data_IF_773375748650
#
_entry.id   IF_773375748650
#
_cell.length_a   1.000
_cell.length_b   1.000
_cell.length_c   1.000
_cell.angle_alpha   90.00
_cell.angle_beta   90.00
_cell.angle_gamma   90.00
#
_symmetry.space_group_name_H-M   'P 1'
#
loop_
_entity.id
_entity.type
_entity.pdbx_description
1 polymer ?
#
# COMPACT_ATOMS: atom_id res chain seq x y z
N UNK A 1 -26.86 -22.09 -9.61
CA UNK A 1 -25.62 -21.66 -8.84
C UNK A 1 -25.32 -20.27 -8.22
N UNK A 2 -24.92 -20.19 -7.53
CA UNK A 2 -24.32 -18.49 -7.27
C UNK A 2 -23.31 -18.56 -7.89
N UNK A 3 -22.83 -17.31 -8.81
CA UNK A 3 -22.01 -17.03 -9.41
C UNK A 3 -20.84 -16.77 -8.77
N UNK A 4 -20.99 -16.54 -8.14
CA UNK A 4 -19.67 -16.18 -7.18
C UNK A 4 -19.34 -17.38 -5.62
N UNK A 5 -19.39 -18.46 -6.32
CA UNK A 5 -18.77 -19.36 -5.52
C UNK A 5 -18.15 -20.95 -6.66
N UNK A 6 -16.51 -20.63 -5.70
CA UNK A 6 -15.92 -21.73 -6.45
C UNK A 6 -16.02 -22.92 -6.01
N UNK A 7 -15.99 -23.99 -7.38
CA UNK A 7 -16.47 -25.28 -6.68
C UNK A 7 -15.68 -26.31 -6.99
N UNK A 8 -14.85 -27.04 -6.43
CA UNK A 8 -13.79 -28.37 -6.49
C UNK A 8 -14.65 -29.09 -6.65
N UNK A 9 -14.49 -30.19 -8.38
CA UNK A 9 -15.44 -31.09 -7.96
C UNK A 9 -14.42 -32.60 -7.77
N UNK A 10 -15.16 -33.63 -7.51
CA UNK A 10 -14.10 -34.81 -6.48
C UNK A 10 -13.32 -35.36 -8.01
N UNK A 11 -12.93 -36.80 -7.40
CA UNK A 11 -12.12 -37.91 -8.32
C UNK A 11 -12.77 -38.93 -8.92
N UNK A 12 -13.96 -38.32 -9.69
CA UNK A 12 -14.88 -39.61 -10.52
C UNK A 12 -15.24 -39.76 -11.64
N UNK A 13 -15.39 -40.07 -12.46
CA UNK A 13 -15.54 -40.89 -13.74
C UNK A 13 -17.07 -40.24 -13.95
N UNK A 14 -17.62 -39.13 -15.10
CA UNK A 14 -18.54 -38.99 -15.57
C UNK A 14 -19.45 -37.92 -15.28
N UNK A 15 -18.33 -36.61 -14.49
CA UNK A 15 -19.15 -35.56 -14.19
C UNK A 15 -19.12 -34.70 -15.83
N UNK A 16 -19.96 -34.21 -16.38
CA UNK A 16 -19.94 -33.22 -17.45
C UNK A 16 -20.58 -32.11 -16.75
N UNK A 17 -19.96 -31.35 -17.40
CA UNK A 17 -20.83 -29.90 -17.34
C UNK A 17 -21.03 -29.06 -18.30
N UNK A 18 -22.47 -28.59 -18.34
CA UNK A 18 -22.81 -28.20 -19.48
C UNK A 18 -21.76 -27.14 -20.27
N UNK A 19 -21.76 -27.01 -21.44
CA UNK A 19 -20.59 -26.51 -22.22
C UNK A 19 -21.45 -24.73 -21.83
N UNK A 20 -20.69 -23.69 -21.34
CA UNK A 20 -20.94 -22.45 -21.05
C UNK A 20 -21.30 -22.19 -19.64
N UNK A 21 -21.45 -23.00 -18.28
CA UNK A 21 -22.23 -23.38 -17.24
C UNK A 21 -20.62 -23.90 -16.40
N UNK A 22 -19.51 -24.28 -17.29
CA UNK A 22 -18.19 -24.52 -16.07
C UNK A 22 -17.55 -22.98 -15.64
N UNK A 23 -17.91 -22.30 -15.48
CA UNK A 23 -17.73 -21.03 -14.16
C UNK A 23 -17.09 -21.43 -12.87
N UNK A 24 -16.10 -20.93 -12.72
CA UNK A 24 -15.55 -21.15 -11.30
C UNK A 24 -15.75 -23.23 -10.76
N UNK A 25 -16.17 -23.85 -11.78
CA UNK A 25 -15.18 -25.45 -11.33
C UNK A 25 -14.12 -25.67 -11.72
N UNK A 26 -13.73 -26.23 -10.63
CA UNK A 26 -12.25 -26.70 -10.57
C UNK A 26 -12.90 -28.42 -10.71
N UNK A 27 -11.74 -29.08 -11.56
CA UNK A 27 -12.09 -29.89 -11.64
C UNK A 27 -10.70 -30.75 -11.35
N UNK A 28 -10.66 -32.34 -10.80
CA UNK A 28 -9.91 -32.90 -10.08
C UNK A 28 -8.50 -32.13 -10.00
N UNK A 29 -8.36 -32.22 -11.26
CA UNK A 29 -6.83 -32.04 -11.83
C UNK A 29 -6.43 -30.50 -11.68
N UNK A 30 -6.99 -30.25 -10.97
CA UNK A 30 -6.23 -28.63 -10.81
C UNK A 30 -6.69 -27.39 -12.05
N UNK A 31 -7.55 -28.06 -13.02
CA UNK A 31 -7.69 -27.43 -14.08
C UNK A 31 -9.76 -26.99 -14.08
N UNK A 32 -9.91 -25.24 -14.67
CA UNK A 32 -10.98 -24.29 -14.40
C UNK A 32 -11.09 -23.95 -16.14
N UNK A 33 -12.27 -24.09 -16.42
CA UNK A 33 -12.37 -23.33 -17.87
C UNK A 33 -12.50 -22.15 -17.71
N UNK A 34 -13.24 -21.70 -17.10
CA UNK A 34 -13.64 -19.90 -16.91
C UNK A 34 -13.82 -20.35 -15.59
N UNK A 35 -12.97 -19.25 -14.96
CA UNK A 35 -12.37 -18.16 -13.41
C UNK A 35 -13.14 -17.01 -13.80
N UNK A 36 -14.53 -16.52 -13.02
CA UNK A 36 -14.77 -15.41 -12.39
C UNK A 36 -14.47 -14.93 -11.40
N UNK A 37 -14.03 -14.03 -11.22
CA UNK A 37 -13.60 -13.35 -9.52
C UNK A 37 -14.37 -12.21 -9.41
N UNK A 38 -15.23 -11.71 -8.64
CA UNK A 38 -16.60 -10.65 -8.56
C UNK A 38 -15.56 -9.82 -7.24
N UNK A 39 -15.65 -8.80 -7.50
CA UNK A 39 -15.68 -7.80 -6.51
C UNK A 39 -16.31 -8.14 -5.11
N UNK A 40 -15.72 -7.90 -4.10
CA UNK A 40 -16.50 -7.94 -2.57
C UNK A 40 -16.67 -9.53 -2.16
N UNK A 41 -16.72 -10.60 -3.29
CA UNK A 41 -16.89 -11.80 -3.27
C UNK A 41 -14.98 -12.81 -2.79
N UNK A 42 -15.70 -13.47 -1.62
CA UNK A 42 -14.61 -13.89 -0.79
C UNK A 42 -14.40 -15.62 -1.83
N UNK A 43 -13.11 -15.77 -2.26
CA UNK A 43 -12.51 -16.95 -2.61
C UNK A 43 -11.41 -17.33 -2.15
N UNK A 44 -11.29 -18.71 -1.96
CA UNK A 44 -10.39 -19.27 -1.45
C UNK A 44 -9.85 -20.25 -2.77
N UNK A 45 -8.37 -20.18 -2.86
CA UNK A 45 -7.72 -21.38 -3.66
C UNK A 45 -6.83 -22.19 -2.93
N UNK A 46 -7.59 -23.28 -2.03
CA UNK A 46 -6.29 -24.12 -1.38
C UNK A 46 -5.21 -24.65 -2.04
N UNK A 47 -4.88 -25.10 -3.23
CA UNK A 47 -3.78 -24.86 -3.94
C UNK A 47 -3.95 -24.42 -5.32
N UNK A 48 -2.81 -24.17 -6.16
CA UNK A 48 -2.29 -23.93 -7.02
C UNK A 48 -3.23 -24.48 -8.22
N UNK A 49 -4.14 -23.32 -9.06
CA UNK A 49 -4.51 -24.27 -10.11
C UNK A 49 -4.41 -23.60 -11.26
N UNK A 50 -5.35 -23.94 -12.61
CA UNK A 50 -4.86 -23.42 -14.07
C UNK A 50 -5.96 -22.95 -13.98
N UNK A 51 -6.44 -21.81 -15.34
CA UNK A 51 -7.71 -21.30 -15.58
C UNK A 51 -7.46 -20.90 -17.08
N UNK A 52 -8.67 -21.46 -18.32
CA UNK A 52 -8.12 -21.29 -19.52
C UNK A 52 -7.91 -19.68 -19.85
N UNK A 53 -9.43 -19.08 -18.88
CA UNK A 53 -10.19 -17.84 -19.13
C UNK A 53 -10.07 -17.44 -17.78
N UNK A 54 -10.05 -16.13 -17.48
CA UNK A 54 -10.22 -15.22 -15.60
C UNK A 54 -10.59 -13.83 -16.35
N UNK A 55 -11.81 -13.88 -15.83
CA UNK A 55 -12.37 -12.53 -15.94
C UNK A 55 -12.42 -12.00 -13.89
N UNK A 56 -11.74 -10.46 -14.09
CA UNK A 56 -11.87 -10.09 -12.80
C UNK A 56 -13.34 -9.03 -13.04
N UNK A 57 -14.41 -9.21 -11.99
CA UNK A 57 -15.56 -7.92 -12.30
C UNK A 57 -15.42 -7.16 -11.01
N UNK A 58 -14.88 -5.64 -11.21
CA UNK A 58 -14.80 -4.80 -10.54
C UNK A 58 -15.18 -3.22 -11.22
N UNK A 59 -16.05 -3.21 -10.19
CA UNK A 59 -16.47 -1.28 -10.69
C UNK A 59 -15.00 -0.19 -10.23
N UNK A 60 -14.41 0.06 -11.16
CA UNK A 60 -13.52 0.94 -10.40
C UNK A 60 -14.60 2.53 -10.07
N UNK A 61 -13.94 3.10 -9.20
CA UNK A 61 -14.86 4.42 -8.59
C UNK A 61 -14.65 5.52 -9.63
N UNK A 62 -16.01 6.42 -9.70
CA UNK A 62 -16.11 7.09 -10.94
C UNK A 62 -15.10 8.47 -10.43
N UNK A 63 -14.53 8.20 -9.38
CA UNK A 63 -13.65 9.69 -8.83
C UNK A 63 -12.83 9.22 -9.10
N UNK A 64 -11.99 8.44 -9.93
CA UNK A 64 -10.51 7.96 -10.36
C UNK A 64 -10.31 8.71 -11.55
N UNK A 65 -10.42 10.55 -11.12
CA UNK A 65 -10.06 10.71 -12.65
C UNK A 65 -8.62 11.53 -12.87
N UNK A 66 -7.86 10.35 -12.82
CA UNK A 66 -6.32 10.03 -13.03
C UNK A 66 -5.53 11.06 -11.93
N UNK A 67 -6.33 11.45 -11.01
CA UNK A 67 -6.05 12.05 -9.63
C UNK A 67 -6.05 11.20 -8.25
N UNK A 68 -6.71 10.63 -8.41
CA UNK A 68 -6.93 9.17 -6.76
C UNK A 68 -6.14 8.07 -7.49
N UNK A 69 -6.04 7.20 -6.25
CA UNK A 69 -5.08 6.02 -6.43
C UNK A 69 -6.37 4.91 -6.01
N UNK A 70 -5.84 3.58 -6.28
CA UNK A 70 -6.55 2.45 -6.12
C UNK A 70 -5.99 0.98 -5.61
N UNK A 71 -6.38 0.22 -4.86
CA UNK A 71 -5.50 -0.82 -4.47
C UNK A 71 -6.43 -1.67 -4.89
N UNK A 72 -5.16 -3.10 -5.45
CA UNK A 72 -5.60 -4.54 -6.24
C UNK A 72 -4.94 -5.22 -5.50
N UNK A 73 -5.65 -6.63 -5.32
CA UNK A 73 -4.67 -7.87 -4.82
C UNK A 73 -5.31 -8.90 -5.98
N UNK A 74 -4.43 -9.51 -6.65
CA UNK A 74 -5.30 -10.89 -7.40
C UNK A 74 -4.35 -12.11 -7.28
N UNK A 75 -4.99 -13.28 -7.57
CA UNK A 75 -4.58 -14.30 -7.07
C UNK A 75 -3.50 -14.67 -8.75
N UNK A 76 -3.56 -13.83 -9.52
CA UNK A 76 -2.83 -14.59 -10.35
C UNK A 76 -1.72 -13.29 -11.11
N UNK A 77 -0.96 -13.33 -11.88
CA UNK A 77 0.05 -12.40 -12.44
C UNK A 77 -0.53 -11.71 -13.42
N UNK A 78 -0.67 -9.75 -13.82
CA UNK A 78 -1.14 -9.51 -14.77
C UNK A 78 -0.40 -8.31 -15.49
N UNK A 79 -0.67 -8.48 -16.52
CA UNK A 79 0.52 -7.28 -17.17
C UNK A 79 -0.43 -5.85 -16.98
N UNK A 80 0.57 -4.80 -16.26
CA UNK A 80 0.27 -3.62 -15.99
C UNK A 80 -0.69 -2.52 -17.23
N UNK A 81 -1.78 -2.08 -16.93
CA UNK A 81 -2.21 -1.59 -18.20
C UNK A 81 -1.85 -0.22 -18.21
N UNK A 82 -1.49 0.17 -19.78
CA UNK A 82 -1.10 1.23 -20.21
C UNK A 82 -1.48 2.67 -19.52
N UNK A 83 -1.24 3.64 -19.16
CA UNK A 83 -2.19 4.78 -18.63
C UNK A 83 -2.04 4.62 -16.91
N UNK A 84 -1.58 3.13 -16.41
CA UNK A 84 -1.80 3.05 -15.13
C UNK A 84 -0.27 2.83 -14.42
N UNK A 85 0.01 3.86 -13.26
CA UNK A 85 1.18 3.03 -12.94
C UNK A 85 1.03 2.68 -11.26
N UNK A 86 1.92 1.55 -11.06
CA UNK A 86 1.42 0.92 -9.52
C UNK A 86 3.10 0.95 -8.82
N UNK A 87 3.17 1.10 -7.43
CA UNK A 87 3.72 1.43 -6.49
C UNK A 87 3.42 -0.16 -5.45
N UNK A 88 5.02 0.14 -5.19
CA UNK A 88 5.24 -1.14 -4.24
C UNK A 88 5.04 0.25 -2.66
N UNK A 89 4.78 -0.73 -1.43
CA UNK A 89 4.90 0.18 -0.68
C UNK A 89 6.45 -0.22 0.29
N UNK A 90 7.87 -0.04 0.16
CA UNK A 90 8.98 0.35 0.84
C UNK A 90 9.08 1.00 2.20
N UNK A 91 9.99 0.66 3.18
CA UNK A 91 10.12 0.69 4.21
C UNK A 91 11.58 1.23 3.77
N UNK A 92 11.71 2.54 5.01
CA UNK A 92 12.40 3.54 4.27
C UNK A 92 13.09 3.86 5.32
N UNK A 93 13.32 4.35 6.47
CA UNK A 93 13.72 4.30 7.78
C UNK A 93 12.89 3.86 9.17
N UNK A 94 13.59 3.44 9.96
CA UNK A 94 12.97 3.90 11.68
C UNK A 94 13.93 4.71 11.90
N UNK A 95 13.48 6.14 12.65
CA UNK A 95 14.41 7.08 13.40
C UNK A 95 14.21 6.31 14.88
N UNK A 96 14.94 6.37 15.60
CA UNK A 96 14.52 6.35 17.21
C UNK A 96 14.57 7.91 17.71
N UNK A 97 13.34 8.21 18.49
CA UNK A 97 13.05 9.14 18.70
C UNK A 97 13.50 10.20 20.00
N UNK A 98 14.56 9.25 20.36
CA UNK A 98 15.06 9.37 21.71
C UNK A 98 14.39 8.99 23.19
N UNK A 99 13.27 8.90 22.97
CA UNK A 99 12.01 9.25 24.18
C UNK A 99 11.86 7.52 24.57
N UNK A 100 11.21 6.90 25.71
CA UNK A 100 10.46 5.90 25.65
C UNK A 100 9.18 5.99 26.26
N UNK A 101 8.31 4.85 26.42
CA UNK A 101 6.99 4.87 26.73
C UNK A 101 6.42 4.94 27.85
N UNK A 102 5.27 4.64 28.50
CA UNK A 102 5.47 4.58 29.71
C UNK A 102 5.37 3.78 30.18
N UNK A 103 5.82 2.45 29.96
CA UNK A 103 6.39 1.33 30.25
C UNK A 103 8.24 0.95 29.93
N UNK A 104 8.54 2.61 29.70
CA UNK A 104 10.47 2.07 29.74
C UNK A 104 10.82 1.49 27.75
N UNK A 105 9.78 1.31 27.00
CA UNK A 105 10.14 0.48 25.89
C UNK A 105 10.39 1.96 25.15
N UNK A 106 11.28 1.64 23.94
CA UNK A 106 12.05 2.38 22.84
C UNK A 106 10.78 2.91 21.96
N UNK A 107 10.79 4.05 21.66
CA UNK A 107 9.68 4.75 20.92
C UNK A 107 10.37 4.82 19.25
N UNK A 108 9.68 4.37 18.41
CA UNK A 108 10.55 4.39 17.37
C UNK A 108 9.73 5.57 16.47
N UNK A 109 9.58 6.15 15.51
CA UNK A 109 9.06 6.81 14.38
C UNK A 109 9.12 5.78 12.75
N UNK A 110 8.40 4.91 11.96
CA UNK A 110 8.74 4.33 11.25
C UNK A 110 8.18 5.53 9.56
N UNK A 111 8.92 5.87 8.83
CA UNK A 111 8.40 6.14 7.28
C UNK A 111 8.29 4.64 6.63
N UNK A 112 7.64 5.42 5.31
CA UNK A 112 7.86 4.16 3.92
C UNK A 112 6.89 5.11 3.05
N UNK A 113 7.58 4.72 1.82
CA UNK A 113 6.94 5.44 0.51
C UNK A 113 6.70 4.56 -0.28
N UNK A 114 5.37 4.96 -1.17
CA UNK A 114 5.18 4.18 -2.61
C UNK A 114 5.91 4.12 -3.46
N UNK A 115 6.91 3.45 -3.61
CA UNK A 115 7.81 3.24 -5.08
C UNK A 115 7.12 2.63 -6.13
N UNK A 116 7.44 3.16 -7.13
CA UNK A 116 7.00 3.06 -8.55
C UNK A 116 7.44 1.82 -9.25
N UNK A 117 6.37 0.58 -9.74
CA UNK A 117 7.61 0.06 -10.32
C UNK A 117 7.90 0.28 -12.32
N UNK A 118 7.83 -0.23 -12.69
CA UNK A 118 7.96 -0.06 -14.11
C UNK A 118 7.01 0.01 -14.82
N UNK A 119 6.40 0.80 -15.69
CA UNK A 119 5.35 1.14 -16.67
C UNK A 119 5.25 -0.07 -17.32
N UNK A 120 4.26 -0.33 -17.40
CA UNK A 120 3.83 -1.83 -18.81
C UNK A 120 4.96 -3.03 -18.17
N UNK A 121 5.17 -2.77 -16.60
CA UNK A 121 5.52 -3.91 -15.99
C UNK A 121 4.88 -4.97 -15.49
N UNK A 122 4.98 -5.96 -14.84
CA UNK A 122 4.26 -7.39 -14.53
C UNK A 122 4.03 -6.87 -12.48
N UNK A 123 2.40 -7.34 -12.63
CA UNK A 123 1.66 -7.58 -11.38
C UNK A 123 2.10 -8.48 -11.16
N UNK A 124 2.57 -9.19 -9.98
CA UNK A 124 3.14 -10.36 -9.30
C UNK A 124 1.69 -10.98 -8.52
N UNK A 125 1.03 -12.40 -8.71
CA UNK A 125 0.11 -12.66 -7.75
C UNK A 125 0.28 -12.69 -6.25
N UNK A 126 -0.84 -12.50 -5.72
CA UNK A 126 -0.90 -12.62 -4.12
C UNK A 126 -0.09 -11.76 -3.89
N UNK A 127 -0.03 -10.75 -4.13
CA UNK A 127 1.00 -8.74 -4.01
C UNK A 127 -0.18 -7.65 -3.99
N UNK A 128 -0.29 -7.29 -3.05
CA UNK A 128 -1.23 -5.85 -3.04
C UNK A 128 -0.22 -5.07 -4.13
N UNK A 129 -1.26 -4.23 -4.52
CA UNK A 129 -0.43 -2.89 -5.10
C UNK A 129 -1.72 -2.18 -4.89
N UNK A 130 -0.71 -0.79 -5.24
CA UNK A 130 -1.78 1.10 -5.24
C UNK A 130 -1.41 1.11 -6.29
N UNK A 131 -2.34 2.05 -6.93
CA UNK A 131 -2.58 1.93 -8.71
C UNK A 131 -3.12 3.36 -8.78
N UNK A 132 -2.41 4.20 -9.69
CA UNK A 132 -2.45 5.42 -10.19
C UNK A 132 -2.72 5.72 -11.30
N UNK A 133 -4.08 6.04 -11.93
CA UNK A 133 -4.10 6.41 -13.51
C UNK A 133 -3.51 7.62 -13.80
N UNK A 134 -3.22 7.22 -14.80
CA UNK A 134 -1.25 8.61 -15.24
C UNK A 134 -1.65 9.11 -16.37
N UNK A 135 -2.78 8.72 -17.23
CA UNK A 135 -3.10 9.25 -18.84
C UNK A 135 -4.32 10.16 -18.37
N UNK A 136 -5.33 10.20 -17.27
CA UNK A 136 -6.33 10.97 -17.33
C UNK A 136 -7.36 10.28 -17.90
N UNK A 137 -7.44 9.15 -18.63
CA UNK A 137 -8.41 8.25 -19.24
C UNK A 137 -9.10 7.59 -18.45
N UNK A 138 -10.31 6.91 -18.94
CA UNK A 138 -11.22 6.15 -18.12
C UNK A 138 -10.49 4.56 -18.21
N UNK A 139 -10.47 3.90 -17.42
CA UNK A 139 -10.04 2.40 -17.14
C UNK A 139 -11.04 1.39 -16.85
N UNK A 140 -10.97 0.40 -16.84
CA UNK A 140 -12.00 -0.85 -16.46
C UNK A 140 -10.76 -2.03 -15.97
N UNK A 141 -11.28 -2.79 -15.06
CA UNK A 141 -11.01 -3.99 -14.43
C UNK A 141 -11.04 -5.29 -15.61
N UNK A 142 -11.09 -4.75 -17.56
CA UNK A 142 -10.51 -6.15 -18.30
C UNK A 142 -9.71 -5.92 -18.71
N UNK A 143 -8.68 -4.37 -18.26
CA UNK A 143 -7.44 -4.31 -19.26
C UNK A 143 -6.38 -4.93 -18.31
N UNK A 144 -6.49 -5.46 -16.76
CA UNK A 144 -6.00 -6.30 -16.17
C UNK A 144 -6.12 -7.91 -16.41
N UNK A 145 -5.40 -8.35 -17.89
CA UNK A 145 -5.00 -8.93 -18.45
C UNK A 145 -3.99 -10.18 -18.02
N UNK A 146 -3.93 -11.19 -18.16
CA UNK A 146 -3.31 -12.31 -16.91
C UNK A 146 -1.69 -12.28 -18.01
N UNK A 147 -0.93 -12.70 -17.68
CA UNK A 147 0.29 -12.63 -18.22
C UNK A 147 0.66 -13.76 -19.51
N UNK A 148 -0.16 -15.07 -18.96
CA UNK A 148 -0.43 -16.19 -19.54
C UNK A 148 -0.96 -17.09 -19.62
N UNK A 149 -1.64 -17.63 -20.84
CA UNK A 149 -3.08 -18.76 -21.28
C UNK A 149 -2.06 -20.44 -20.90
N UNK A 150 -2.38 -20.93 -20.37
CA UNK A 150 -3.57 -20.93 -19.22
C UNK A 150 -2.94 -20.56 -18.19
N UNK A 151 -3.71 -19.57 -17.71
CA UNK A 151 -3.22 -18.51 -16.31
C UNK A 151 -3.50 -19.32 -15.36
N UNK A 152 -2.33 -19.54 -14.51
CA UNK A 152 -1.70 -19.58 -13.33
C UNK A 152 -2.68 -18.80 -12.17
N UNK A 153 -3.23 -19.67 -11.62
CA UNK A 153 -3.91 -18.88 -10.57
C UNK A 153 -3.44 -19.78 -9.14
N UNK A 154 -2.26 -18.54 -8.21
CA UNK A 154 -1.95 -19.17 -6.92
C UNK A 154 -3.16 -19.34 -5.98
N UNK A 155 -2.02 -20.60 -4.85
CA UNK A 155 -2.83 -20.94 -3.64
C UNK A 155 -2.82 -19.37 -2.89
N UNK A 156 -4.16 -19.30 -1.99
CA UNK A 156 -4.57 -18.08 -1.21
C UNK A 156 -3.87 -18.51 -0.06
N UNK A 157 -3.22 -19.45 0.34
CA UNK A 157 -2.49 -19.96 1.67
C UNK A 157 -3.44 -20.67 2.55
N UNK A 158 -3.15 -21.11 3.74
CA UNK A 158 -3.67 -22.37 4.38
C UNK A 158 -4.08 -21.75 5.36
N UNK A 159 -2.91 -20.56 6.12
CA UNK A 159 -3.27 -20.20 7.66
C UNK A 159 -4.36 -19.73 7.75
N UNK A 160 -5.69 -19.85 8.20
CA UNK A 160 -6.83 -18.94 8.93
C UNK A 160 -7.12 -18.54 10.04
N UNK A 161 -7.47 -17.02 10.29
CA UNK A 161 -7.86 -16.45 11.84
C UNK A 161 -8.25 -17.53 12.90
N UNK A 162 -8.28 -17.82 13.64
CA UNK A 162 -8.49 -18.84 14.70
C UNK A 162 -10.45 -18.61 14.73
N UNK A 163 -10.87 -17.49 15.20
CA UNK A 163 -12.09 -16.95 15.30
C UNK A 163 -13.07 -17.46 14.04
N UNK A 164 -12.72 -16.71 13.16
CA UNK A 164 -13.72 -16.06 12.05
C UNK A 164 -13.42 -17.19 10.99
N UNK A 165 -12.12 -18.25 10.84
CA UNK A 165 -11.64 -18.88 9.81
C UNK A 165 -11.60 -18.18 8.84
N UNK A 166 -11.81 -16.92 8.46
CA UNK A 166 -10.99 -16.32 7.24
C UNK A 166 -9.46 -16.83 7.06
N UNK A 167 -8.93 -16.49 5.89
CA UNK A 167 -7.69 -16.46 5.34
C UNK A 167 -6.45 -15.37 5.96
N UNK A 168 -5.62 -15.77 6.54
CA UNK A 168 -4.65 -14.54 7.28
C UNK A 168 -4.30 -13.65 6.01
N UNK A 169 -4.15 -12.33 6.16
CA UNK A 169 -4.05 -11.37 4.92
C UNK A 169 -2.33 -11.75 4.35
N UNK A 170 -2.35 -11.47 2.91
CA UNK A 170 -0.57 -11.52 3.19
C UNK A 170 -0.18 -10.15 2.63
N UNK A 171 0.73 -10.20 2.95
CA UNK A 171 1.98 -8.95 2.44
C UNK A 171 3.44 -9.76 1.70
N UNK A 172 4.03 -8.86 1.01
CA UNK A 172 5.31 -9.31 0.73
C UNK A 172 5.99 -8.20 1.46
N UNK A 173 7.03 -8.20 2.27
CA UNK A 173 8.10 -7.48 2.87
C UNK A 173 9.53 -7.98 2.35
N UNK A 174 10.31 -6.68 2.19
CA UNK A 174 11.29 -6.57 1.65
C UNK A 174 12.42 -7.09 2.25
N UNK A 175 13.08 -8.47 2.62
CA UNK A 175 13.61 -8.62 3.34
C UNK A 175 13.51 -8.83 5.16
N UNK A 176 15.05 -9.04 5.56
CA UNK A 176 15.21 -8.58 7.25
C UNK A 176 14.85 -7.90 7.43
N UNK A 177 13.87 -6.23 7.10
CA UNK A 177 13.81 -5.17 8.38
C UNK A 177 13.09 -4.95 9.38
N UNK A 178 13.43 -4.43 10.42
CA UNK A 178 13.24 -4.14 12.00
C UNK A 178 11.46 -3.44 11.19
N UNK A 179 10.46 -3.10 10.15
CA UNK A 179 9.49 -2.13 9.52
C UNK A 179 8.20 -2.72 10.64
N UNK A 180 7.56 -1.86 11.28
CA UNK A 180 5.93 -2.58 12.15
C UNK A 180 5.14 -2.46 11.18
N UNK A 181 4.90 -2.09 9.59
CA UNK A 181 3.86 -1.95 8.88
C UNK A 181 4.31 -2.82 7.56
N UNK A 182 3.43 -3.63 6.81
CA UNK A 182 3.44 -3.92 5.43
C UNK A 182 2.44 -4.21 4.78
N UNK A 183 2.66 -3.65 3.50
CA UNK A 183 1.38 -3.90 2.81
C UNK A 183 0.80 -5.40 2.28
N UNK A 184 -1.10 -5.29 2.85
CA UNK A 184 -1.30 -6.54 3.07
C UNK A 184 -2.42 -6.81 1.94
N UNK A 185 -3.28 -7.65 1.37
CA UNK A 185 -4.18 -8.39 0.32
C UNK A 185 -4.77 -9.50 0.29
N UNK A 186 -5.59 -10.02 0.41
CA UNK A 186 -6.23 -10.98 0.32
C UNK A 186 -7.34 -11.10 -0.52
N UNK A 187 -7.59 -12.63 -0.81
CA UNK A 187 -8.71 -13.23 -2.02
C UNK A 187 -10.23 -13.41 -1.16
N UNK A 188 -10.09 -13.06 0.32
CA UNK A 188 -11.15 -13.12 0.93
C UNK A 188 -11.39 -11.90 1.99
N UNK A 189 -13.09 -11.27 2.37
CA UNK A 189 -12.44 -10.13 3.26
C UNK A 189 -11.88 -10.11 4.21
N UNK A 190 -11.23 -9.24 4.66
CA UNK A 190 -10.04 -8.77 5.66
C UNK A 190 -10.88 -7.70 6.72
N UNK A 191 -11.37 -8.79 8.41
CA UNK A 191 -11.45 -8.29 9.52
C UNK A 191 -10.65 -7.28 10.23
N UNK A 192 -11.61 -5.79 9.99
CA UNK A 192 -10.95 -4.67 11.06
C UNK A 192 -10.18 -5.18 12.30
N UNK A 193 -10.92 -6.22 12.87
CA UNK A 193 -10.51 -7.08 14.16
C UNK A 193 -9.19 -8.01 14.32
N UNK A 194 -8.85 -8.06 13.05
CA UNK A 194 -8.12 -9.62 12.35
C UNK A 194 -7.11 -10.17 13.15
N UNK A 195 -6.66 -9.04 14.14
CA UNK A 195 -5.47 -9.48 15.19
C UNK A 195 -6.46 -10.04 16.00
N UNK A 196 -7.26 -9.27 16.60
CA UNK A 196 -8.42 -9.90 17.89
C UNK A 196 -9.00 -11.16 17.51
N UNK A 197 -8.97 -11.49 16.21
CA UNK A 197 -9.75 -12.94 15.82
C UNK A 197 -9.05 -14.03 15.34
N UNK A 198 -7.42 -13.63 15.70
CA UNK A 198 -6.05 -14.81 15.72
C UNK A 198 -5.89 -14.59 17.35
N UNK A 199 -6.17 -13.64 17.85
CA UNK A 199 -5.63 -13.45 19.84
C UNK A 199 -4.73 -14.19 20.30
N UNK A 200 -3.76 -12.93 20.41
CA UNK A 200 -2.48 -13.39 21.18
C UNK A 200 -2.62 -12.18 22.48
N UNK A 201 -2.91 -12.10 23.40
CA UNK A 201 -3.49 -11.07 24.44
C UNK A 201 -3.80 -10.14 24.56
N UNK A 202 -5.28 -9.93 24.96
CA UNK A 202 -5.95 -9.06 25.46
C UNK A 202 -6.07 -7.74 24.78
N UNK A 203 -7.93 -7.65 24.53
CA UNK A 203 -8.14 -6.17 24.24
C UNK A 203 -8.11 -5.86 22.93
N UNK A 204 -9.35 -4.88 22.77
CA UNK A 204 -9.59 -4.56 21.45
C UNK A 204 -8.52 -2.94 20.84
N UNK A 205 -7.21 -3.51 20.37
CA UNK A 205 -5.88 -3.03 20.41
C UNK A 205 -6.28 -2.05 18.42
N UNK A 206 -6.94 -1.33 18.20
CA UNK A 206 -7.63 -0.52 16.90
C UNK A 206 -6.01 -0.48 16.37
N UNK A 207 -5.15 -0.13 16.78
CA UNK A 207 -3.51 -0.30 15.97
C UNK A 207 -3.48 -1.45 14.89
N UNK A 208 -4.18 -2.17 15.35
CA UNK A 208 -4.14 -3.57 14.23
C UNK A 208 -5.29 -3.63 13.11
N UNK A 209 -5.98 -2.56 13.19
CA UNK A 209 -7.03 -1.97 11.97
C UNK A 209 -6.51 -1.51 11.05
N UNK A 210 -6.51 -2.32 9.51
CA UNK A 210 -6.47 -1.70 8.86
C UNK A 210 -6.30 -0.66 8.26
N UNK A 211 -5.56 0.16 7.85
CA UNK A 211 -5.07 1.20 7.06
C UNK A 211 -5.82 1.07 5.60
N UNK A 212 -7.01 1.51 5.10
CA UNK A 212 -7.91 1.56 3.86
C UNK A 212 -7.55 3.08 3.19
N UNK A 213 -7.32 2.85 1.93
CA UNK A 213 -7.05 3.85 0.33
C UNK A 213 -8.46 4.69 1.10
N UNK A 214 -9.02 5.59 1.15
CA UNK A 214 -10.26 6.14 1.19
C UNK A 214 -10.00 8.16 0.35
N UNK A 215 -11.37 8.31 0.15
CA UNK A 215 -11.02 9.99 -0.67
C UNK A 215 -11.60 10.99 0.93
N UNK A 216 -10.94 12.13 0.92
CA UNK A 216 -11.39 12.96 2.21
C UNK A 216 -12.55 13.90 1.03
N UNK A 217 -13.08 14.62 2.57
CA UNK A 217 -14.31 15.78 1.73
C UNK A 217 -13.79 16.72 0.81
N UNK A 218 -12.42 16.53 0.05
CA UNK A 218 -11.84 17.59 -0.80
C UNK A 218 -11.63 16.70 -1.78
N UNK A 219 -12.12 15.59 -1.84
CA UNK A 219 -11.85 14.26 -3.08
C UNK A 219 -10.04 13.76 -3.07
N UNK A 220 -9.41 14.28 -2.13
CA UNK A 220 -7.81 14.01 -1.88
C UNK A 220 -7.94 12.26 -1.43
N UNK A 221 -7.11 11.80 -1.93
CA UNK A 221 -6.46 10.38 -1.91
C UNK A 221 -6.11 10.69 -0.13
N UNK A 222 -6.75 9.70 0.72
CA UNK A 222 -6.28 9.43 2.44
C UNK A 222 -6.73 8.02 2.81
N UNK A 223 -5.21 7.62 3.23
CA UNK A 223 -5.09 6.87 4.31
C UNK A 223 -5.80 6.52 5.68
N UNK A 224 -7.06 5.80 5.72
CA UNK A 224 -7.99 6.02 6.97
C UNK A 224 -7.79 4.39 7.53
N UNK A 225 -7.36 4.67 8.74
CA UNK A 225 -7.70 3.18 9.68
C UNK A 225 -9.11 3.09 9.79
N UNK A 226 -9.63 1.78 9.11
CA UNK A 226 -11.04 1.26 9.46
C UNK A 226 -11.16 0.55 10.94
N UNK A 227 -11.30 1.79 11.57
CA UNK A 227 -12.09 1.55 13.27
C UNK A 227 -13.16 1.79 13.72
N UNK A 228 -14.27 2.08 12.87
CA UNK A 228 -15.30 2.37 13.33
C UNK A 228 -16.20 0.97 13.96
N UNK A 229 -17.40 1.03 14.57
CA UNK A 229 -18.16 0.04 14.79
C UNK A 229 -19.03 -0.71 13.62
N UNK A 230 -19.02 0.18 12.46
CA UNK A 230 -20.38 -0.09 11.42
C UNK A 230 -19.82 -0.71 10.25
N UNK A 231 -18.72 -0.55 9.98
CA UNK A 231 -17.69 -1.67 9.03
C UNK A 231 -16.72 -2.16 9.41
N UNK A 232 -17.14 -3.91 9.06
CA UNK A 232 -16.47 -4.85 9.77
C UNK A 232 -15.65 -5.24 8.90
N UNK A 233 -15.80 -5.29 8.09
CA UNK A 233 -14.44 -6.02 6.81
C UNK A 233 -13.81 -4.89 5.78
N UNK A 234 -12.43 -5.12 5.64
CA UNK A 234 -12.47 -4.50 3.93
C UNK A 234 -12.37 -5.77 2.67
N UNK A 235 -13.03 -5.49 1.88
CA UNK A 235 -13.81 -6.55 0.66
C UNK A 235 -12.38 -7.02 0.18
N UNK A 236 -12.38 -8.30 -0.64
CA UNK A 236 -11.47 -8.89 -1.04
C UNK A 236 -10.83 -8.74 -2.21
N UNK A 237 -9.58 -8.57 -2.80
CA UNK A 237 -8.77 -8.32 -3.58
C UNK A 237 -8.74 -7.09 -3.39
N UNK A 238 -8.26 -5.92 -1.95
CA UNK A 238 -7.40 -4.56 -1.35
C UNK A 238 -6.51 -4.91 -1.19
N UNK A 239 -6.12 -4.22 -1.41
CA UNK A 239 -4.51 -3.58 -0.61
C UNK A 239 -4.97 -2.56 0.88
N UNK A 240 -4.32 -2.96 1.97
CA UNK A 240 -4.28 -2.25 3.10
C UNK A 240 -2.86 -2.31 3.79
N UNK A 241 -2.47 -1.23 4.56
CA UNK A 241 -1.53 -1.23 5.22
C UNK A 241 -2.01 -1.42 6.44
N UNK A 242 -1.55 -2.40 7.11
CA UNK A 242 -1.38 -2.97 8.12
C UNK A 242 -0.46 -3.70 9.20
N UNK A 243 -0.62 -3.43 10.49
CA UNK A 243 0.78 -3.74 11.41
C UNK A 243 1.45 -5.22 11.08
N UNK A 244 2.77 -5.51 11.08
CA UNK A 244 3.10 -6.77 11.04
C UNK A 244 3.23 -7.34 12.49
N UNK A 245 2.14 -8.79 12.51
CA UNK A 245 2.17 -9.34 13.96
C UNK A 245 3.92 -9.51 14.34
N UNK A 246 3.63 -9.75 15.70
CA UNK A 246 4.53 -9.71 16.50
C UNK A 246 6.23 -8.87 16.23
N UNK A 247 6.09 -7.84 15.42
CA UNK A 247 6.90 -6.43 15.59
C UNK A 247 6.90 -5.51 16.73
N UNK A 248 7.57 -4.87 17.35
CA UNK A 248 7.48 -3.48 17.81
C UNK A 248 6.78 -2.62 17.30
N UNK A 249 5.54 -1.97 17.34
CA UNK A 249 4.91 -0.62 17.03
C UNK A 249 6.03 0.40 16.96
N UNK A 250 5.91 0.81 15.62
CA UNK A 250 6.67 2.42 15.58
C UNK A 250 5.47 3.34 16.24
N UNK A 251 5.62 4.44 17.26
CA UNK A 251 4.15 5.23 17.52
C UNK A 251 3.94 6.20 16.56
N UNK A 252 4.42 6.63 15.20
CA UNK A 252 4.33 6.73 14.04
C UNK A 252 4.66 6.71 12.78
N UNK A 253 3.72 6.49 12.16
CA UNK A 253 3.61 6.23 10.78
C UNK A 253 3.29 7.01 9.48
N UNK A 254 4.37 7.07 8.68
CA UNK A 254 3.76 8.02 7.95
C UNK A 254 4.04 7.55 6.15
N UNK A 255 3.44 7.73 5.36
CA UNK A 255 3.36 7.15 3.97
C UNK A 255 3.35 8.40 3.15
N UNK A 256 4.79 7.93 2.48
CA UNK A 256 4.91 9.43 1.17
C UNK A 256 4.57 8.54 -0.30
N UNK A 257 4.13 9.39 -0.99
CA UNK A 257 4.34 9.00 -2.60
C UNK A 257 4.96 10.20 -3.57
N UNK A 258 5.62 8.62 -4.25
CA UNK A 258 6.52 9.07 -5.25
C UNK A 258 8.12 9.69 -4.66
N UNK A 259 9.00 8.99 -5.90
CA UNK A 259 10.69 9.95 -5.58
C UNK A 259 10.73 11.34 -5.45
N UNK A 260 9.98 11.86 -6.08
CA UNK A 260 9.63 13.51 -5.56
C UNK A 260 9.90 13.61 -4.07
N UNK A 261 10.76 13.45 -3.34
CA UNK A 261 10.51 14.54 -2.21
C UNK A 261 10.50 15.57 -3.55
N UNK A 262 9.47 16.82 -3.22
CA UNK A 262 9.13 17.77 -3.10
C UNK A 262 10.91 18.37 -2.23
N UNK A 263 11.77 18.09 -2.52
CA UNK A 263 12.96 19.20 -2.41
C UNK A 263 12.73 20.36 -2.21
N UNK A 264 12.78 21.01 -1.52
CA UNK A 264 12.95 22.39 -1.57
C UNK A 264 13.35 22.85 -3.12
N UNK A 265 12.76 22.57 -3.68
CA UNK A 265 12.85 22.76 -5.71
C UNK A 265 12.67 24.18 -5.66
N UNK A 266 12.86 25.06 -4.86
CA UNK A 266 13.48 26.61 -4.81
C UNK A 266 14.11 26.61 -3.41
N UNK A 267 15.16 26.65 -3.41
CA UNK A 267 16.33 28.06 -2.60
C UNK A 267 16.21 28.64 -4.19
N UNK A 268 15.52 29.60 -4.64
CA UNK A 268 15.86 30.15 -5.88
C UNK A 268 17.53 30.30 -5.48
N UNK A 269 18.03 30.51 -6.72
CA UNK A 269 19.83 30.92 -7.15
C UNK A 269 19.69 31.97 -6.69
N UNK A 270 20.82 32.45 -5.56
CA UNK A 270 21.08 33.58 -4.89
C UNK A 270 21.36 34.62 -6.23
N UNK A 271 20.94 34.52 -7.70
CA UNK A 271 21.48 35.67 -8.35
C UNK A 271 20.76 36.68 -7.79
N UNK A 272 19.46 36.77 -7.74
CA UNK A 272 18.95 37.94 -7.27
C UNK A 272 19.43 38.80 -5.65
N UNK A 273 19.90 37.89 -5.28
CA UNK A 273 20.29 38.52 -3.51
C UNK A 273 21.71 38.78 -3.60
N UNK A 274 22.06 39.16 -4.81
CA UNK A 274 23.35 39.78 -5.40
C UNK A 274 23.47 41.20 -5.50
N UNK A 275 22.15 41.60 -5.50
CA UNK A 275 21.59 43.09 -6.16
C UNK A 275 21.18 44.23 -4.95
N UNK A 276 21.25 43.65 -3.44
CA UNK A 276 20.01 44.27 -2.65
C UNK A 276 21.81 44.16 -1.14
N UNK A 277 21.30 45.12 -0.55
CA UNK A 277 22.19 45.22 0.56
C UNK A 277 22.30 44.25 1.23
N UNK A 278 23.69 44.00 1.59
CA UNK A 278 24.19 42.18 2.00
C UNK A 278 23.41 42.32 3.28
N UNK A 279 22.04 41.61 3.75
CA UNK A 279 21.85 40.84 4.82
C UNK A 279 22.62 40.35 5.73
N UNK A 280 22.37 40.66 6.94
CA UNK A 280 23.65 39.64 7.86
C UNK A 280 22.64 39.21 9.04
N UNK A 281 22.74 38.02 9.61
CA UNK A 281 22.10 37.45 10.61
C UNK A 281 22.70 36.72 11.36
N UNK A 282 22.34 36.27 13.12
CA UNK A 282 22.66 36.07 13.72
C UNK A 282 22.65 34.14 13.52
N UNK A 283 23.10 33.02 13.83
CA UNK A 283 23.27 31.76 13.92
C UNK A 283 21.25 31.39 14.44
N UNK A 284 21.00 32.05 14.98
CA UNK A 284 19.57 31.59 15.42
C UNK A 284 18.49 32.29 14.64
N UNK A 285 18.87 32.61 13.17
CA UNK A 285 18.59 33.65 11.95
C UNK A 285 17.72 35.02 12.53
N UNK A 286 18.39 35.74 13.75
CA UNK A 286 18.33 37.13 13.38
C UNK A 286 18.42 38.28 13.39
N UNK A 287 17.99 39.03 12.19
CA UNK A 287 18.39 40.18 11.31
C UNK A 287 19.89 40.90 12.50
N UNK A 288 20.73 41.25 11.80
CA UNK A 288 21.22 41.97 12.61
C UNK A 288 22.42 43.44 11.90
N UNK A 289 21.76 43.63 10.40
CA UNK A 289 22.07 44.79 9.69
C UNK A 289 22.61 44.32 8.60
N UNK A 290 23.59 45.29 8.02
CA UNK A 290 24.57 45.07 6.32
C UNK A 290 25.44 45.47 6.64
N UNK A 291 26.45 46.02 8.09
CA UNK A 291 27.24 46.09 8.09
C UNK A 291 27.82 44.80 8.99
N UNK A 292 29.19 44.17 8.60
CA UNK A 292 29.44 43.65 9.38
C UNK A 292 31.19 44.36 10.38
N UNK A 293 31.22 45.28 10.05
CA UNK A 293 32.41 45.73 10.57
C UNK A 293 31.67 46.51 11.90
N UNK A 294 30.74 47.08 11.77
CA UNK A 294 30.17 46.96 12.89
C UNK A 294 29.18 46.18 14.18
N UNK A 295 29.43 45.35 14.35
CA UNK A 295 29.16 44.08 14.69
C UNK A 295 29.68 43.16 15.67
N UNK A 296 29.50 42.91 17.38
CA UNK A 296 30.42 42.43 18.11
C UNK A 296 31.19 40.81 17.42
N UNK A 297 32.44 40.59 18.67
CA UNK A 297 33.31 39.21 17.85
C UNK A 297 31.93 38.32 18.13
N UNK A 298 31.68 37.59 17.02
CA UNK A 298 30.56 35.77 17.15
C UNK A 298 30.57 35.61 15.78
N UNK A 299 29.83 34.76 15.54
CA UNK A 299 29.35 33.66 14.55
C UNK A 299 27.85 34.35 13.62
N UNK A 300 28.26 34.65 12.12
CA UNK A 300 27.18 35.60 11.70
C UNK A 300 26.88 34.75 10.26
N UNK A 301 25.70 34.32 9.86
CA UNK A 301 25.23 34.37 8.51
C UNK A 301 24.91 35.27 7.44
N UNK A 302 25.75 35.32 6.28
CA UNK A 302 26.02 36.31 5.41
C UNK A 302 26.40 35.57 4.16
N UNK A 303 25.34 35.95 2.78
CA UNK A 303 25.08 35.20 1.79
C UNK A 303 24.90 33.56 2.05
N UNK A 304 24.35 33.17 3.03
CA UNK A 304 23.94 31.72 2.77
C UNK A 304 25.19 31.07 3.52
N UNK A 305 26.45 32.06 3.95
CA UNK A 305 27.65 31.25 4.61
C UNK A 305 28.22 31.54 5.74
N UNK A 306 28.59 30.67 7.02
CA UNK A 306 28.80 31.28 7.88
C UNK A 306 30.13 31.64 8.13
N UNK A 307 30.23 32.81 8.74
CA UNK A 307 31.62 33.81 9.32
C UNK A 307 31.96 33.94 10.08
N UNK A 308 32.86 33.97 10.95
CA UNK A 308 33.75 33.87 12.05
C UNK A 308 34.10 35.51 12.43
N UNK A 309 33.42 36.87 13.09
CA UNK A 309 33.96 37.67 13.63
C UNK A 309 35.02 37.69 14.75
N UNK A 310 36.48 37.55 14.85
CA UNK A 310 36.95 37.90 15.75
C UNK A 310 37.57 39.23 15.80
N UNK A 311 38.13 39.71 16.98
CA UNK A 311 38.47 40.92 17.07
C UNK A 311 39.50 41.64 16.03
#
# INVERSE_FOLDING_TARGET
MPTHTLVYLPNVSDISIATGQDVNFVKFDGKCTKLVLVDGEDYEFPYAITATDVVYQRDFPSFIDGKNCFTIFLPYAVKLPKGIRAYNLDFLRRIDTGNNDGYGQRIYDDTYMFKSIPDEGILEANRPYLLRIVDGKNHSAEEFEAIASPVKIAASGTDKLSKSKLLKPRCFVKGDSDQSYAFYGNTEKTSNKWFYDDDLTNGLNYEFSPWVLNIDSSGKDVWRQFSDKNTYYMPPFRGAIMRIPGTSGAKQFMVLSEDETTGINDVTNDAEVQQGAQRIYTMDGHYVGTNFDSLPSGMYIMKGKKTLKTK
#
